data_IF_297031706066
#
_entry.id   IF_297031706066
#
_cell.length_a   1.000
_cell.length_b   1.000
_cell.length_c   1.000
_cell.angle_alpha   90.00
_cell.angle_beta   90.00
_cell.angle_gamma   90.00
#
_symmetry.space_group_name_H-M   'P 1'
#
loop_
_entity.id
_entity.type
_entity.pdbx_description
1 polymer ?
#
# COMPACT_ATOMS: atom_id res chain seq x y z
N UNK A 1 17.82 4.03 59.19
CA UNK A 1 19.05 3.63 58.15
C UNK A 1 18.16 3.23 56.81
N UNK A 2 18.15 4.05 56.04
CA UNK A 2 17.57 4.02 54.39
C UNK A 2 18.08 3.28 53.40
N UNK A 3 18.14 2.21 52.83
CA UNK A 3 18.54 1.38 52.21
C UNK A 3 17.60 2.22 50.65
N UNK A 4 18.17 2.68 49.82
CA UNK A 4 17.69 3.42 48.73
C UNK A 4 18.17 2.25 47.44
N UNK A 5 17.16 1.47 47.26
CA UNK A 5 17.51 0.74 45.81
C UNK A 5 17.13 1.24 44.58
N UNK A 6 18.51 1.39 43.94
CA UNK A 6 18.72 1.76 42.82
C UNK A 6 17.95 0.62 41.51
N UNK A 7 16.76 1.33 40.88
CA UNK A 7 16.66 0.28 39.47
C UNK A 7 17.27 1.45 38.93
N UNK A 8 17.88 -0.19 37.53
CA UNK A 8 18.64 0.31 36.37
C UNK A 8 17.52 -0.19 35.39
N UNK A 9 17.11 0.96 34.73
CA UNK A 9 16.06 0.46 33.79
C UNK A 9 17.09 0.79 32.64
N UNK A 10 17.36 -0.73 32.47
CA UNK A 10 18.21 -1.04 30.68
C UNK A 10 17.40 -0.75 29.67
N UNK A 11 17.65 1.02 29.22
CA UNK A 11 17.14 1.14 27.94
C UNK A 11 17.58 0.50 26.54
N UNK A 12 16.53 -0.44 26.33
CA UNK A 12 17.38 -1.40 25.03
C UNK A 12 16.83 -0.08 23.78
N UNK A 13 17.69 0.52 23.02
CA UNK A 13 17.28 1.24 22.00
C UNK A 13 16.91 0.28 21.09
N UNK A 14 16.39 -0.10 20.52
CA UNK A 14 16.21 -0.78 19.31
C UNK A 14 16.38 0.13 18.36
N UNK A 15 17.37 0.06 18.06
CA UNK A 15 17.84 0.28 16.35
C UNK A 15 16.73 -0.34 15.42
N UNK A 16 16.00 0.21 14.61
CA UNK A 16 15.06 0.04 13.85
C UNK A 16 16.41 0.20 12.97
N UNK A 17 16.73 -0.45 12.05
CA UNK A 17 17.78 -0.78 10.50
C UNK A 17 16.39 -1.30 9.71
N UNK A 18 16.34 0.44 9.33
CA UNK A 18 15.26 0.22 8.03
C UNK A 18 16.01 -0.17 6.94
N UNK A 19 15.94 -1.44 6.74
CA UNK A 19 16.73 -2.32 5.37
C UNK A 19 15.61 -2.00 4.24
N UNK A 20 16.15 -0.93 3.61
CA UNK A 20 15.73 -0.68 2.31
C UNK A 20 15.79 -1.53 1.21
N UNK A 21 14.72 -2.25 1.41
CA UNK A 21 14.82 -3.59 -0.25
C UNK A 21 14.47 -2.85 -1.73
N UNK A 22 14.13 -1.34 -1.95
CA UNK A 22 13.89 -0.73 -3.01
C UNK A 22 14.86 -1.25 -4.05
N UNK A 23 14.38 -1.14 -5.21
CA UNK A 23 15.06 -1.72 -6.73
C UNK A 23 16.50 -1.43 -6.31
N UNK A 24 17.51 -2.82 -6.31
CA UNK A 24 18.66 -3.25 -6.21
C UNK A 24 19.53 -3.91 -7.93
N UNK A 25 20.95 -3.60 -8.16
CA UNK A 25 21.15 -4.94 -9.50
C UNK A 25 21.09 -5.85 -8.48
N UNK A 26 20.67 -7.16 -9.50
CA UNK A 26 21.02 -8.30 -8.93
C UNK A 26 21.88 -9.21 -9.81
N UNK A 27 22.99 -9.61 -9.30
CA UNK A 27 24.09 -10.49 -10.38
C UNK A 27 24.18 -12.12 -10.27
N UNK A 28 24.53 -12.48 -11.01
CA UNK A 28 24.21 -13.97 -11.42
C UNK A 28 25.87 -14.77 -10.67
N UNK A 29 25.47 -16.14 -10.29
CA UNK A 29 26.59 -16.93 -9.36
C UNK A 29 27.89 -16.88 -10.40
N UNK A 30 27.96 -16.46 -11.86
CA UNK A 30 28.75 -16.49 -12.56
C UNK A 30 29.55 -14.84 -13.09
N UNK A 31 28.53 -14.09 -12.76
CA UNK A 31 28.89 -12.88 -12.66
C UNK A 31 28.50 -12.00 -14.41
N UNK A 32 28.42 -12.94 -15.28
CA UNK A 32 27.49 -13.02 -16.38
C UNK A 32 26.62 -11.83 -17.17
N UNK A 33 25.95 -11.81 -15.89
CA UNK A 33 24.61 -11.49 -16.07
C UNK A 33 23.91 -10.50 -14.79
N UNK A 34 23.46 -9.43 -15.16
CA UNK A 34 22.91 -8.40 -14.20
C UNK A 34 21.18 -8.06 -14.41
N UNK A 35 20.55 -7.61 -13.69
CA UNK A 35 19.07 -7.28 -13.66
C UNK A 35 18.99 -6.02 -12.54
N UNK A 36 18.07 -5.26 -12.37
CA UNK A 36 17.42 -4.42 -11.59
C UNK A 36 16.17 -5.19 -11.59
N UNK A 37 16.20 -5.22 -9.97
CA UNK A 37 14.65 -5.75 -9.31
C UNK A 37 14.39 -5.23 -7.65
N UNK A 38 13.29 -5.41 -7.50
CA UNK A 38 12.55 -5.21 -6.00
C UNK A 38 12.89 -7.19 -4.99
N UNK A 39 13.81 -6.70 -4.56
CA UNK A 39 13.65 -8.45 -3.54
C UNK A 39 12.20 -8.65 -2.88
N UNK A 40 11.01 -9.19 -3.21
CA UNK A 40 9.83 -9.17 -2.59
C UNK A 40 9.50 -10.54 -2.18
N UNK A 41 10.25 -11.52 -2.16
CA UNK A 41 10.46 -12.73 -0.82
C UNK A 41 11.35 -13.92 -1.17
N UNK A 42 11.78 -14.48 -0.37
CA UNK A 42 12.83 -15.74 0.07
C UNK A 42 12.27 -16.76 0.79
N UNK A 43 11.76 -17.88 0.45
CA UNK A 43 11.51 -19.08 1.20
C UNK A 43 11.55 -20.15 0.42
N UNK A 44 11.99 -21.38 1.42
CA UNK A 44 12.48 -22.29 0.88
C UNK A 44 13.86 -22.71 -0.27
N UNK A 45 14.80 -21.61 -0.09
CA UNK A 45 15.67 -21.32 -0.86
C UNK A 45 15.66 -20.76 -2.22
N UNK A 46 14.26 -20.35 -2.42
CA UNK A 46 13.81 -19.67 -3.95
C UNK A 46 13.72 -18.04 -3.66
N UNK A 47 14.17 -17.27 -3.92
CA UNK A 47 14.21 -15.84 -4.07
C UNK A 47 12.91 -15.57 -5.14
N UNK A 48 11.95 -14.58 -4.62
CA UNK A 48 11.49 -14.00 -5.65
C UNK A 48 11.70 -11.74 -5.79
N UNK A 49 11.72 -12.13 -7.05
CA UNK A 49 12.21 -10.57 -7.34
C UNK A 49 11.09 -10.20 -8.45
N UNK A 50 10.59 -8.67 -8.22
CA UNK A 50 10.32 -8.11 -8.89
C UNK A 50 11.09 -6.97 -9.96
N UNK A 51 10.69 -6.86 -10.89
CA UNK A 51 11.19 -6.31 -11.86
C UNK A 51 11.20 -5.30 -12.30
N UNK A 52 11.90 -4.61 -12.63
CA UNK A 52 10.73 -2.86 -13.09
C UNK A 52 9.72 -2.92 -14.32
N UNK A 53 10.09 -4.25 -15.16
CA UNK A 53 8.98 -4.02 -15.78
C UNK A 53 7.32 -4.69 -15.53
N UNK A 54 7.79 -5.19 -13.91
CA UNK A 54 6.48 -5.73 -12.76
C UNK A 54 6.44 -6.91 -13.28
N UNK A 55 7.39 -7.99 -14.11
CA UNK A 55 7.44 -9.22 -13.72
C UNK A 55 8.08 -10.08 -12.63
N UNK A 56 7.45 -10.83 -12.11
CA UNK A 56 8.47 -11.76 -10.45
C UNK A 56 9.24 -12.68 -11.36
N UNK A 57 10.03 -12.94 -10.85
CA UNK A 57 10.94 -13.85 -11.31
C UNK A 57 11.01 -14.71 -9.89
N UNK A 58 10.96 -15.75 -9.95
CA UNK A 58 11.43 -16.85 -8.74
C UNK A 58 12.59 -17.73 -9.20
N UNK A 59 13.45 -17.97 -8.69
CA UNK A 59 14.92 -18.30 -8.85
C UNK A 59 15.35 -19.15 -7.38
N UNK A 60 16.11 -20.34 -7.78
CA UNK A 60 17.31 -20.73 -6.62
C UNK A 60 18.18 -19.44 -6.21
N UNK A 61 18.09 -19.61 -4.99
CA UNK A 61 19.91 -18.40 -4.19
C UNK A 61 20.82 -18.58 -5.34
N UNK A 62 21.31 -19.76 -5.29
CA UNK A 62 22.51 -20.29 -5.69
C UNK A 62 22.62 -19.56 -7.16
N UNK A 63 21.70 -19.23 -7.99
CA UNK A 63 21.74 -18.72 -8.99
C UNK A 63 22.09 -17.36 -8.96
N UNK A 64 22.69 -16.33 -7.77
CA UNK A 64 23.21 -15.45 -7.62
C UNK A 64 24.31 -15.38 -6.91
N UNK A 65 25.13 -14.26 -7.06
CA UNK A 65 26.23 -14.10 -6.68
C UNK A 65 26.19 -14.11 -5.34
N UNK A 66 27.79 -14.43 -4.41
CA UNK A 66 28.13 -14.46 -3.12
C UNK A 66 27.09 -13.49 -2.20
N UNK A 67 27.34 -12.20 -2.58
CA UNK A 67 27.37 -11.18 -2.24
C UNK A 67 25.71 -10.80 -2.08
N UNK A 68 25.03 -11.35 -3.20
CA UNK A 68 23.72 -11.15 -3.07
C UNK A 68 23.17 -12.24 -2.40
N UNK A 69 23.51 -13.37 -2.06
CA UNK A 69 22.92 -14.64 -1.19
C UNK A 69 23.15 -13.68 -0.01
N UNK A 70 24.40 -13.13 0.21
CA UNK A 70 24.76 -12.88 1.80
C UNK A 70 23.88 -11.82 2.18
N UNK A 71 23.38 -10.77 1.16
CA UNK A 71 22.27 -9.43 1.06
C UNK A 71 21.34 -10.10 1.46
N UNK A 72 20.68 -11.37 1.01
CA UNK A 72 19.23 -11.95 1.13
C UNK A 72 19.57 -12.77 2.85
N UNK A 73 20.41 -13.58 2.70
CA UNK A 73 20.30 -14.17 3.94
C UNK A 73 20.62 -13.43 5.43
N UNK A 74 21.22 -12.01 5.38
CA UNK A 74 21.22 -10.98 6.28
C UNK A 74 19.81 -10.47 6.70
N UNK A 75 18.94 -10.70 5.94
CA UNK A 75 18.00 -9.32 5.42
C UNK A 75 16.87 -10.86 5.83
N UNK A 76 17.07 -12.13 6.04
CA UNK A 76 16.04 -12.86 6.19
C UNK A 76 14.57 -12.16 7.14
N UNK A 77 14.88 -11.89 8.58
CA UNK A 77 13.76 -11.42 8.67
C UNK A 77 13.01 -10.28 8.55
N UNK A 78 13.43 -9.58 7.95
CA UNK A 78 12.77 -8.36 6.71
C UNK A 78 11.67 -8.80 5.73
N UNK A 79 12.71 -9.81 4.95
CA UNK A 79 11.76 -10.81 3.93
C UNK A 79 10.98 -11.50 4.26
N UNK A 80 11.39 -12.23 5.47
CA UNK A 80 9.83 -13.26 6.11
C UNK A 80 8.72 -12.24 6.46
N UNK A 81 8.87 -11.27 7.23
CA UNK A 81 7.50 -10.51 7.44
C UNK A 81 7.26 -9.58 6.37
N UNK A 82 8.04 -9.40 5.45
CA UNK A 82 6.71 -8.87 3.90
C UNK A 82 6.53 -10.03 3.20
N UNK A 83 7.38 -11.10 3.43
CA UNK A 83 6.26 -12.71 3.35
C UNK A 83 4.89 -13.23 3.51
N UNK A 84 5.34 -12.93 5.48
CA UNK A 84 3.93 -12.72 5.89
C UNK A 84 2.81 -11.63 5.98
N UNK A 85 3.25 -10.55 5.44
CA UNK A 85 2.55 -9.56 4.77
C UNK A 85 2.11 -9.90 3.61
N UNK A 86 2.88 -10.81 2.52
CA UNK A 86 2.16 -10.87 1.51
C UNK A 86 1.28 -12.24 1.97
N UNK A 87 0.76 -12.61 2.97
CA UNK A 87 -0.31 -13.56 3.02
C UNK A 87 -2.07 -12.75 3.10
N UNK A 88 -2.07 -11.01 3.31
CA UNK A 88 -2.73 -10.51 3.92
C UNK A 88 -3.23 -10.09 2.46
N UNK A 89 -4.82 -10.28 2.34
CA UNK A 89 -5.20 -10.11 1.00
C UNK A 89 -4.56 -8.59 0.09
N UNK A 90 -4.48 -8.63 -0.94
CA UNK A 90 -3.99 -7.62 -1.44
C UNK A 90 -4.58 -7.34 -2.89
N UNK A 91 -4.79 -5.75 -2.81
CA UNK A 91 -6.29 -5.45 -3.50
C UNK A 91 -5.80 -3.81 -4.07
N UNK A 92 -4.74 -3.61 -4.59
CA UNK A 92 -3.59 -2.20 -4.41
C UNK A 92 -4.24 -1.52 -4.92
N UNK A 93 -5.36 -1.39 -5.70
CA UNK A 93 -5.92 -0.61 -6.84
C UNK A 93 -7.44 -0.98 -7.36
N UNK A 94 -7.62 -0.25 -7.99
CA UNK A 94 -9.14 -0.36 -8.71
C UNK A 94 -9.17 -1.87 -9.34
N UNK A 95 -9.99 -2.84 -9.62
CA UNK A 95 -10.04 -3.91 -10.30
C UNK A 95 -8.92 -4.99 -10.10
N UNK A 96 -8.18 -4.47 -8.78
CA UNK A 96 -7.47 -5.47 -8.18
C UNK A 96 -5.93 -5.39 -8.60
N UNK A 97 -5.07 -6.43 -8.65
CA UNK A 97 -3.33 -6.18 -8.69
C UNK A 97 -3.32 -6.44 -10.18
N UNK A 98 -4.19 -7.14 -10.71
CA UNK A 98 -4.09 -7.63 -12.50
C UNK A 98 -4.96 -6.94 -13.45
N UNK A 99 -5.56 -6.15 -12.99
CA UNK A 99 -6.82 -4.82 -13.31
C UNK A 99 -8.10 -5.89 -13.73
N UNK A 100 -8.27 -7.10 -13.80
CA UNK A 100 -9.24 -8.22 -14.14
C UNK A 100 -10.35 -8.14 -13.42
N UNK A 101 -10.56 -8.10 -12.58
CA UNK A 101 -11.67 -7.85 -11.22
C UNK A 101 -11.81 -9.96 -10.56
N UNK A 102 -10.36 -10.21 -10.35
CA UNK A 102 -10.40 -11.51 -9.87
C UNK A 102 -9.61 -11.21 -8.62
N UNK A 103 -9.44 -11.83 -7.64
CA UNK A 103 -9.14 -12.00 -6.52
C UNK A 103 -8.41 -13.23 -6.81
N UNK A 104 -7.00 -13.50 -6.00
CA UNK A 104 -6.38 -14.75 -6.48
C UNK A 104 -6.50 -15.38 -5.00
N UNK A 105 -7.79 -15.07 -4.21
CA UNK A 105 -7.99 -15.62 -2.79
C UNK A 105 -8.30 -17.36 -3.24
N UNK A 106 -8.71 -17.93 -2.32
CA UNK A 106 -8.76 -19.67 -2.24
C UNK A 106 -9.15 -20.07 -1.21
N UNK A 107 -10.10 -21.00 -0.91
CA UNK A 107 -10.79 -21.64 -0.28
C UNK A 107 -11.98 -20.82 -0.09
N UNK A 108 -12.75 -19.89 -0.43
CA UNK A 108 -13.70 -19.35 -0.24
C UNK A 108 -15.26 -19.76 -0.19
N UNK A 109 -16.02 -19.53 0.30
CA UNK A 109 -17.20 -20.37 0.45
C UNK A 109 -18.25 -20.35 -0.25
N UNK A 110 -18.76 -21.81 -0.61
CA UNK A 110 -19.43 -22.38 -1.81
C UNK A 110 -21.01 -21.10 -1.35
N UNK A 111 -20.95 -21.61 -0.18
CA UNK A 111 -22.80 -21.15 0.42
C UNK A 111 -22.08 -20.59 1.47
N UNK A 112 -22.98 -19.44 1.76
CA UNK A 112 -23.25 -18.67 3.32
C UNK A 112 -23.88 -19.25 3.89
N UNK A 113 -23.32 -19.20 5.50
CA UNK A 113 -23.98 -19.72 6.42
C UNK A 113 -25.15 -18.90 6.44
N UNK A 114 -26.10 -19.73 7.45
CA UNK A 114 -27.52 -19.10 8.43
C UNK A 114 -26.98 -17.99 8.10
N UNK A 115 -27.58 -16.93 8.12
CA UNK A 115 -27.42 -15.26 9.07
C UNK A 115 -25.93 -14.45 7.74
N UNK A 116 -25.31 -15.07 7.28
CA UNK A 116 -24.20 -14.58 6.38
C UNK A 116 -22.99 -14.88 7.30
N UNK A 117 -22.04 -14.06 6.87
CA UNK A 117 -21.06 -14.11 7.09
C UNK A 117 -20.67 -13.06 8.52
N UNK A 118 -19.61 -13.83 9.64
CA UNK A 118 -19.88 -12.61 10.60
C UNK A 118 -18.96 -11.86 10.45
N UNK A 119 -19.81 -10.87 11.35
CA UNK A 119 -19.19 -9.39 11.00
C UNK A 119 -17.62 -8.82 11.41
N UNK A 120 -16.66 -9.14 11.29
CA UNK A 120 -15.24 -8.94 11.89
C UNK A 120 -15.26 -7.77 12.65
N UNK A 121 -15.40 -6.20 11.83
CA UNK A 121 -15.52 -5.25 12.22
C UNK A 121 -16.04 -4.18 11.26
N UNK A 122 -16.35 -2.56 11.83
CA UNK A 122 -17.27 -1.89 11.57
C UNK A 122 -15.96 -0.42 11.55
N UNK A 123 -16.33 -0.01 10.41
CA UNK A 123 -15.32 1.03 10.89
C UNK A 123 -16.45 2.55 10.36
N UNK A 124 -17.05 3.48 11.00
CA UNK A 124 -18.21 4.79 10.72
C UNK A 124 -17.66 5.82 10.54
N UNK A 125 -16.39 6.23 10.86
CA UNK A 125 -15.67 7.29 10.61
C UNK A 125 -15.32 7.78 9.43
N UNK A 126 -15.27 6.61 8.43
CA UNK A 126 -15.26 7.14 6.82
C UNK A 126 -15.56 8.29 6.49
N UNK A 127 -16.46 8.70 6.81
CA UNK A 127 -17.16 10.20 6.53
C UNK A 127 -17.94 9.52 4.67
N UNK A 128 -18.46 10.39 4.21
CA UNK A 128 -19.28 10.43 3.14
C UNK A 128 -18.70 10.45 1.44
N UNK A 129 -19.19 9.65 0.83
CA UNK A 129 -18.37 8.93 -0.11
C UNK A 129 -19.04 8.31 -0.97
N UNK A 130 -17.93 7.31 -2.13
CA UNK A 130 -18.10 6.48 -3.44
C UNK A 130 -16.95 6.13 -3.55
N UNK A 131 -16.21 5.95 -2.32
CA UNK A 131 -14.76 5.47 -2.85
C UNK A 131 -14.88 4.23 -2.60
N UNK A 132 -13.84 3.48 -3.76
CA UNK A 132 -13.92 2.24 -3.32
C UNK A 132 -12.48 1.77 -2.19
N UNK A 133 -12.59 0.99 -1.65
CA UNK A 133 -11.21 0.14 -1.40
C UNK A 133 -10.03 -0.02 -2.07
N UNK A 134 -8.82 -0.19 -1.27
CA UNK A 134 -7.56 -0.67 -1.77
C UNK A 134 -6.76 -1.58 -0.37
N UNK A 135 -6.73 -2.33 -0.61
CA UNK A 135 -5.80 -3.10 0.84
C UNK A 135 -4.18 -3.74 -0.07
N UNK A 136 -3.45 -3.17 1.26
CA UNK A 136 -2.21 -3.89 0.89
C UNK A 136 -1.62 -3.17 2.30
N UNK A 137 -0.63 -4.16 2.22
CA UNK A 137 0.25 -4.61 3.49
C UNK A 137 -0.43 -4.66 5.30
N UNK A 138 -1.89 -4.97 5.00
CA UNK A 138 -1.99 -5.29 6.30
C UNK A 138 -3.41 -3.79 6.00
N UNK A 139 -3.48 -2.97 5.48
CA UNK A 139 -3.98 -1.47 5.83
C UNK A 139 -4.89 -1.27 4.36
N UNK A 140 -6.21 -1.15 5.17
CA UNK A 140 -7.03 -1.19 3.83
C UNK A 140 -7.33 0.67 3.99
N UNK A 141 -6.98 1.00 2.40
CA UNK A 141 -7.09 2.16 2.18
C UNK A 141 -8.32 3.07 1.44
N UNK A 142 -8.88 4.46 1.60
CA UNK A 142 -10.22 4.71 1.13
C UNK A 142 -9.71 6.06 1.45
N UNK A 143 -11.19 6.99 0.68
CA UNK A 143 -11.21 8.43 1.04
C UNK A 143 -12.56 8.74 1.29
N UNK A 144 -12.86 9.90 2.57
CA UNK A 144 -14.14 10.04 3.27
C UNK A 144 -13.77 11.64 3.11
N UNK A 145 -15.36 12.36 3.07
CA UNK A 145 -15.48 13.27 3.57
C UNK A 145 -16.24 13.39 4.64
N UNK A 146 -15.42 14.24 5.54
CA UNK A 146 -15.97 14.61 6.74
C UNK A 146 -15.87 16.04 6.94
N UNK A 147 -17.08 16.65 7.18
CA UNK A 147 -17.76 17.94 7.53
C UNK A 147 -17.51 18.29 5.76
N UNK A 148 -16.42 19.93 6.25
CA UNK A 148 -15.93 20.59 4.48
C UNK A 148 -15.12 19.93 3.81
N UNK A 149 -13.92 18.74 4.31
CA UNK A 149 -12.92 18.64 4.13
C UNK A 149 -13.17 16.58 3.77
N UNK A 150 -12.17 16.42 2.89
CA UNK A 150 -11.50 14.97 2.15
C UNK A 150 -10.28 14.15 2.67
N UNK A 151 -10.10 13.33 2.81
CA UNK A 151 -9.36 13.04 4.16
C UNK A 151 -9.21 11.68 2.53
N UNK A 152 -7.52 11.38 2.80
CA UNK A 152 -7.40 10.38 2.83
C UNK A 152 -6.85 9.20 4.52
N UNK A 153 -7.49 8.09 3.87
CA UNK A 153 -7.74 7.17 5.45
C UNK A 153 -6.93 5.92 5.32
N UNK A 154 -6.17 5.65 5.96
CA UNK A 154 -5.95 4.45 6.45
C UNK A 154 -6.05 3.53 7.63
N UNK A 155 -6.76 2.13 7.33
CA UNK A 155 -7.44 1.24 8.01
C UNK A 155 -6.31 0.06 8.13
N UNK A 156 -6.35 -0.33 9.76
CA UNK A 156 -5.56 -1.55 9.84
C UNK A 156 -6.78 -2.91 9.64
N UNK A 157 -6.17 -3.54 8.75
CA UNK A 157 -7.40 -4.71 8.41
C UNK A 157 -7.93 -5.29 9.57
N UNK A 158 -7.07 -5.84 10.44
CA UNK A 158 -7.09 -7.14 11.30
C UNK A 158 -7.97 -6.21 12.70
N UNK A 159 -7.59 -4.63 12.72
CA UNK A 159 -8.52 -4.60 13.87
C UNK A 159 -9.68 -3.53 13.45
N UNK A 160 -9.82 -2.93 12.19
CA UNK A 160 -11.18 -1.68 11.89
C UNK A 160 -10.33 -1.18 12.53
N UNK A 161 -9.28 -0.53 13.03
CA UNK A 161 -8.62 1.06 13.44
C UNK A 161 -8.05 1.74 12.46
N UNK A 162 -8.24 3.36 12.60
CA UNK A 162 -7.62 4.07 11.72
C UNK A 162 -6.12 4.09 12.37
N UNK A 163 -5.37 3.87 11.10
CA UNK A 163 -4.04 3.90 11.59
C UNK A 163 -3.71 5.40 11.35
N UNK A 164 -4.28 6.17 10.46
CA UNK A 164 -3.80 7.22 10.17
C UNK A 164 -4.55 7.94 9.48
N UNK A 165 -5.30 9.66 8.90
CA UNK A 165 -5.88 10.28 8.26
C UNK A 165 -5.13 11.35 7.38
N UNK A 166 -5.70 11.82 6.59
CA UNK A 166 -4.74 13.04 6.21
C UNK A 166 -5.50 13.64 4.95
N UNK A 167 -5.66 14.76 5.69
CA UNK A 167 -6.59 15.99 4.79
C UNK A 167 -5.79 16.04 3.10
N UNK A 168 -6.66 15.77 1.85
CA UNK A 168 -6.40 15.64 0.45
C UNK A 168 -6.77 16.51 -0.46
N UNK A 169 -8.37 17.66 0.64
CA UNK A 169 -8.73 18.40 -0.29
C UNK A 169 -10.07 18.96 0.32
N UNK A 170 -10.92 19.63 -0.30
CA UNK A 170 -11.99 20.18 0.10
C UNK A 170 -13.51 19.42 -0.27
N UNK A 171 -14.43 19.00 0.46
CA UNK A 171 -15.38 18.58 -0.31
C UNK A 171 -16.13 19.14 -1.63
N UNK A 172 -16.44 18.02 -2.28
CA UNK A 172 -17.49 18.02 -3.16
C UNK A 172 -18.81 17.67 -3.63
N UNK A 173 -20.03 18.69 -3.56
CA UNK A 173 -21.13 18.54 -3.82
C UNK A 173 -21.68 18.26 -5.18
N UNK A 174 -22.74 17.34 -5.39
CA UNK A 174 -23.33 16.94 -6.53
C UNK A 174 -24.59 16.74 -6.16
N UNK A 175 -25.95 16.48 -7.20
CA UNK A 175 -27.06 16.01 -6.86
C UNK A 175 -27.51 14.95 -7.12
N UNK A 176 -26.29 14.23 -7.41
CA UNK A 176 -25.91 12.35 -7.52
C UNK A 176 -25.95 11.93 -5.80
N UNK A 177 -25.02 12.37 -5.34
CA UNK A 177 -24.10 12.10 -4.35
C UNK A 177 -22.74 13.13 -3.79
N UNK A 178 -22.53 13.11 -2.50
CA UNK A 178 -21.52 13.85 -2.48
C UNK A 178 -19.93 13.21 -1.70
N UNK A 179 -19.10 13.54 -1.84
CA UNK A 179 -17.51 13.72 -1.37
C UNK A 179 -16.95 12.90 -2.63
N UNK A 180 -15.40 12.56 -2.34
CA UNK A 180 -14.63 11.82 -3.34
C UNK A 180 -15.31 10.42 -3.89
N UNK A 181 -14.47 9.76 -4.91
CA UNK A 181 -15.46 8.47 -5.84
C UNK A 181 -14.46 8.05 -6.26
N UNK A 182 -12.78 8.19 -6.85
CA UNK A 182 -11.63 6.98 -7.02
C UNK A 182 -11.11 6.28 -5.95
N UNK A 183 -10.78 5.19 -6.39
CA UNK A 183 -10.25 4.18 -5.23
C UNK A 183 -8.55 4.72 -5.03
N UNK A 184 -8.39 4.70 -4.17
CA UNK A 184 -6.80 5.14 -3.93
C UNK A 184 -5.97 4.03 -4.92
N UNK A 185 -5.09 4.03 -5.68
CA UNK A 185 -3.88 3.21 -6.10
C UNK A 185 -2.83 2.93 -4.97
N UNK A 186 -2.74 1.84 -4.68
CA UNK A 186 -1.00 1.70 -3.73
C UNK A 186 0.24 1.01 -4.94
N UNK A 187 1.59 1.41 -4.88
CA UNK A 187 2.46 1.52 -5.31
C UNK A 187 3.10 1.28 -4.83
N UNK A 188 4.11 -0.21 -4.04
CA UNK A 188 5.22 0.18 -2.99
C UNK A 188 4.64 0.23 -1.73
N UNK A 189 5.24 1.24 -0.94
CA UNK A 189 5.55 2.09 -0.07
C UNK A 189 4.42 3.66 -0.12
N UNK A 190 4.04 3.94 -1.54
CA UNK A 190 2.92 4.98 -2.22
C UNK A 190 1.42 4.76 -2.08
N UNK A 191 0.72 5.52 -1.74
CA UNK A 191 -0.42 5.55 -1.90
C UNK A 191 -0.95 6.94 -3.10
N UNK A 192 -1.69 6.79 -3.54
CA UNK A 192 -2.15 7.59 -4.74
C UNK A 192 -3.30 7.92 -4.53
N UNK A 193 -4.33 9.09 -4.49
CA UNK A 193 -5.10 9.28 -4.26
C UNK A 193 -5.86 11.02 -5.43
N UNK A 194 -7.28 10.55 -5.92
CA UNK A 194 -7.43 11.93 -7.06
C UNK A 194 -9.04 12.33 -6.26
N UNK A 195 -8.92 13.35 -5.56
CA UNK A 195 -10.09 14.10 -4.88
C UNK A 195 -11.34 14.25 -6.33
N UNK A 196 -12.49 14.71 -6.04
CA UNK A 196 -13.77 14.32 -6.82
C UNK A 196 -13.23 16.14 -7.55
N UNK A 197 -12.67 17.15 -6.85
CA UNK A 197 -12.33 18.40 -7.36
C UNK A 197 -10.91 18.45 -8.28
N UNK A 198 -10.06 17.42 -8.15
CA UNK A 198 -8.74 17.12 -9.05
C UNK A 198 -8.04 17.15 -8.29
N UNK A 199 -7.97 17.45 -6.99
CA UNK A 199 -6.65 17.33 -6.33
C UNK A 199 -5.96 16.08 -6.53
N UNK A 200 -5.05 15.99 -6.57
CA UNK A 200 -4.08 14.53 -6.47
C UNK A 200 -2.96 14.68 -5.62
N UNK A 201 -2.64 13.34 -4.83
CA UNK A 201 -1.64 13.51 -3.69
C UNK A 201 -1.21 12.50 -3.88
N UNK A 202 0.19 12.03 -3.66
CA UNK A 202 1.26 11.05 -3.49
C UNK A 202 1.29 10.83 -1.90
N UNK A 203 1.11 9.78 -1.02
CA UNK A 203 1.43 9.95 0.48
C UNK A 203 2.05 8.63 0.61
N UNK A 204 2.71 8.82 1.48
CA UNK A 204 3.38 7.32 2.26
C UNK A 204 2.17 6.51 2.78
N UNK A 205 2.34 4.73 2.65
CA UNK A 205 1.68 3.95 3.22
C UNK A 205 1.89 3.84 5.05
N UNK A 206 2.69 4.29 5.28
CA UNK A 206 3.30 3.95 6.68
C UNK A 206 2.18 5.19 7.24
N UNK A 207 2.51 6.41 6.98
CA UNK A 207 2.02 7.77 8.07
C UNK A 207 1.34 8.48 7.15
N UNK A 208 1.04 8.34 6.00
CA UNK A 208 -0.22 9.52 5.28
C UNK A 208 0.88 10.47 4.92
N UNK A 209 2.45 10.58 5.17
CA UNK A 209 3.16 11.77 4.61
C UNK A 209 2.55 12.35 3.82
N UNK A 210 2.52 13.28 3.00
CA UNK A 210 2.74 14.13 1.81
C UNK A 210 4.33 14.25 1.43
N UNK A 211 4.14 12.99 -0.07
CA UNK A 211 5.44 12.95 -0.94
C UNK A 211 5.67 14.22 -1.78
N UNK A 212 4.25 14.62 -2.89
CA UNK A 212 3.81 15.82 -3.56
C UNK A 212 2.35 15.81 -3.93
N UNK A 213 2.14 16.69 -4.21
CA UNK A 213 0.39 17.38 -4.70
C UNK A 213 0.70 17.70 -5.55
N UNK A 214 -0.51 17.50 -6.74
CA UNK A 214 -0.46 18.28 -7.73
C UNK A 214 -2.34 18.72 -8.06
N UNK A 215 -2.64 19.85 -8.22
CA UNK A 215 -4.59 19.94 -8.80
C UNK A 215 -4.26 20.30 -10.26
N UNK A 216 -5.07 19.25 -10.76
CA UNK A 216 -5.82 18.87 -12.21
C UNK A 216 -5.92 20.16 -12.97
N UNK A 217 -7.10 20.78 -12.40
CA UNK A 217 -7.36 22.26 -12.45
C UNK A 217 -6.80 23.09 -12.75
N UNK A 218 -6.02 23.58 -11.54
CA UNK A 218 -5.06 25.13 -11.28
C UNK A 218 -3.77 24.64 -11.71
N UNK A 219 -2.93 23.48 -11.91
CA UNK A 219 -1.58 23.47 -12.36
C UNK A 219 -1.77 22.71 -13.85
N UNK A 220 -2.76 22.29 -14.17
CA UNK A 220 -2.99 21.25 -15.81
C UNK A 220 -3.51 22.13 -16.38
N UNK A 221 -4.80 22.92 -15.81
CA UNK A 221 -5.69 23.66 -16.36
C UNK A 221 -6.91 23.00 -17.25
N UNK A 222 -7.10 21.76 -16.22
CA UNK A 222 -8.22 20.57 -16.05
C UNK A 222 -9.20 21.46 -15.51
N UNK A 223 -10.94 20.75 -16.11
CA UNK A 223 -12.09 21.42 -15.50
C UNK A 223 -13.02 20.40 -14.71
N UNK A 224 -13.26 20.82 -13.50
CA UNK A 224 -14.35 19.53 -12.53
C UNK A 224 -15.27 18.84 -13.19
N UNK A 225 -15.19 17.82 -14.03
CA UNK A 225 -16.16 17.67 -14.53
C UNK A 225 -17.54 17.33 -13.68
N UNK A 226 -18.93 17.01 -14.32
CA UNK A 226 -19.93 17.26 -13.48
C UNK A 226 -20.17 16.36 -12.64
N UNK A 227 -19.86 15.30 -12.57
CA UNK A 227 -19.56 13.83 -11.63
C UNK A 227 -18.32 14.40 -10.36
N UNK A 228 -17.46 15.64 -11.06
CA UNK A 228 -16.24 15.89 -10.33
C UNK A 228 -15.46 14.51 -10.95
N UNK A 229 -14.36 14.15 -10.80
CA UNK A 229 -13.25 13.46 -10.95
C UNK A 229 -13.39 11.85 -10.52
N UNK A 230 -13.74 11.12 -11.53
CA UNK A 230 -14.45 9.66 -10.60
C UNK A 230 -13.51 8.98 -10.78
N UNK A 231 -12.26 9.00 -11.26
CA UNK A 231 -11.08 8.22 -12.21
C UNK A 231 -10.54 7.44 -10.55
N UNK A 232 -9.52 6.16 -10.87
CA UNK A 232 -8.70 5.91 -9.84
C UNK A 232 -7.44 5.98 -10.67
N UNK A 233 -6.07 6.84 -9.88
CA UNK A 233 -5.33 6.74 -10.69
C UNK A 233 -4.44 5.49 -11.00
N UNK A 234 -3.45 5.44 -12.63
CA UNK A 234 -3.01 3.92 -12.74
C UNK A 234 -1.70 4.46 -12.68
N UNK A 235 -1.17 3.41 -12.17
CA UNK A 235 1.19 3.67 -12.00
C UNK A 235 0.91 2.43 -13.08
N UNK A 236 1.99 3.03 -13.81
CA UNK A 236 2.80 2.24 -15.07
C UNK A 236 3.97 2.88 -14.86
N UNK A 237 4.85 2.20 -14.47
CA UNK A 237 6.42 2.11 -14.48
C UNK A 237 6.67 3.04 -13.28
N UNK A 238 6.93 4.33 -13.85
CA UNK A 238 7.23 5.59 -13.55
C UNK A 238 5.96 6.82 -13.94
N UNK A 239 5.46 6.43 -14.36
CA UNK A 239 4.30 7.34 -14.76
C UNK A 239 2.94 7.27 -13.80
N UNK A 240 2.31 8.06 -13.93
CA UNK A 240 0.73 7.78 -13.00
C UNK A 240 0.01 8.82 -14.24
N UNK A 241 -0.83 7.85 -14.46
CA UNK A 241 -2.24 8.29 -15.59
C UNK A 241 -3.54 8.47 -14.23
N UNK A 242 -3.87 9.86 -15.11
CA UNK A 242 -5.50 10.22 -14.93
C UNK A 242 -5.82 11.22 -15.76
N UNK A 243 -7.22 11.59 -16.07
CA UNK A 243 -8.11 12.34 -17.15
C UNK A 243 -8.80 13.62 -16.33
#
# INVERSE_FOLDING_TARGET
>A
MLIMKFLFALLIASLIITVNLSAREWTSADGSRTFQGELTGFQDGKVKVRRSDGKILVFAIELLSESDQQFIKTNQLVIAKKDEDSTLAEWPRWRGSDINDHSPDKGLLKEWPVGGPEQVWVFKDAGMGYTGPAISGGKLFTMGARDATVFLIAIDCATGKEVWSKQIGVYYRNNWGDGPRGTPTIDGDRVYALGARGKLVCAKTEDGSIVWEADLVKDLGGKVPGWGYCESPLIDGHQLICT
#
